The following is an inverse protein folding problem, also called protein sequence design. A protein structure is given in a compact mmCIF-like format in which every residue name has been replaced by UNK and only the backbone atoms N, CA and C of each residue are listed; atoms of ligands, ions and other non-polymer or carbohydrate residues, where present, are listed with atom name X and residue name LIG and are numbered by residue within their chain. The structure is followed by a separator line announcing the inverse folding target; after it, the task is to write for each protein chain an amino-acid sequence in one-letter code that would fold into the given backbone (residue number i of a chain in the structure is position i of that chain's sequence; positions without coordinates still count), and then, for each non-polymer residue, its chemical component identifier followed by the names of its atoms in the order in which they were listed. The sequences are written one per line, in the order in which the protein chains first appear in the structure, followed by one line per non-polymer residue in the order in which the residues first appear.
data_IF_082977853316
#
_entry.id   IF_082977853316
#
_cell.length_a   1.000
_cell.length_b   1.000
_cell.length_c   1.000
_cell.angle_alpha   90.00
_cell.angle_beta   90.00
_cell.angle_gamma   90.00
#
_symmetry.space_group_name_H-M   'P 1'
#
loop_
_entity.id
_entity.type
_entity.pdbx_description
1 polymer ?
#
# COMPACT_ATOMS: atom_id res chain seq x y z
N UNK A 1 14.51 -14.72 -27.29
CA UNK A 1 14.94 -15.01 -26.12
C UNK A 1 15.31 -13.62 -25.09
N UNK A 2 14.14 -13.57 -24.38
CA UNK A 2 14.22 -12.58 -23.75
C UNK A 2 15.90 -11.95 -22.82
N UNK A 3 16.12 -11.16 -22.98
CA UNK A 3 17.16 -10.43 -21.59
C UNK A 3 16.86 -10.61 -20.51
N UNK A 4 15.99 -10.68 -19.83
CA UNK A 4 15.76 -11.24 -18.20
C UNK A 4 14.47 -12.29 -18.50
N UNK A 5 15.01 -13.38 -17.55
CA UNK A 5 14.51 -14.64 -18.14
C UNK A 5 13.17 -14.55 -17.27
N UNK A 6 12.15 -14.62 -18.65
CA UNK A 6 11.24 -15.24 -18.38
C UNK A 6 11.41 -17.17 -18.78
N UNK A 7 11.38 -17.74 -17.50
CA UNK A 7 11.47 -19.13 -17.59
C UNK A 7 9.86 -19.43 -17.93
N UNK A 8 9.68 -19.52 -19.56
CA UNK A 8 8.72 -19.79 -20.03
C UNK A 8 8.45 -21.32 -19.76
N UNK A 9 8.09 -21.54 -18.51
CA UNK A 9 6.98 -22.99 -18.25
C UNK A 9 6.84 -23.88 -19.74
N UNK A 10 7.27 -25.00 -19.88
CA UNK A 10 6.79 -26.07 -20.85
C UNK A 10 5.60 -25.81 -21.48
N UNK A 11 4.42 -25.11 -20.82
CA UNK A 11 3.81 -24.52 -21.78
C UNK A 11 3.41 -23.39 -22.66
N UNK A 12 4.37 -23.10 -22.86
CA UNK A 12 4.35 -21.59 -23.54
C UNK A 12 4.86 -22.29 -24.99
N UNK A 13 5.96 -23.34 -25.38
CA UNK A 13 6.50 -24.37 -26.65
C UNK A 13 5.08 -24.82 -26.51
N UNK A 14 3.58 -25.65 -26.30
CA UNK A 14 2.59 -26.26 -26.70
C UNK A 14 1.71 -24.95 -27.62
N UNK A 15 2.09 -23.85 -27.50
CA UNK A 15 0.72 -22.92 -28.00
C UNK A 15 -0.23 -22.56 -27.00
N UNK A 16 -0.54 -22.78 -25.44
CA UNK A 16 -1.50 -23.31 -25.30
C UNK A 16 -0.99 -21.75 -23.60
N UNK A 17 -0.46 -21.09 -23.91
CA UNK A 17 -0.94 -19.87 -22.96
C UNK A 17 -2.06 -19.44 -23.69
N UNK A 18 -3.05 -19.45 -22.35
CA UNK A 18 -3.97 -18.36 -22.56
C UNK A 18 -3.78 -17.38 -21.40
N UNK A 19 -4.39 -16.60 -21.68
CA UNK A 19 -3.92 -14.86 -21.28
C UNK A 19 -6.03 -15.00 -20.90
N UNK A 20 -5.58 -14.80 -19.53
CA UNK A 20 -6.61 -14.52 -18.63
C UNK A 20 -7.94 -13.04 -19.39
N UNK A 21 -8.82 -13.69 -19.64
CA UNK A 21 -10.08 -12.39 -20.30
C UNK A 21 -9.93 -11.30 -19.45
N UNK A 22 -9.34 -10.98 -18.23
CA UNK A 22 -9.35 -9.98 -17.59
C UNK A 22 -7.94 -8.87 -17.84
N UNK A 23 -6.74 -9.46 -18.84
CA UNK A 23 -5.83 -8.81 -19.20
C UNK A 23 -6.31 -7.68 -19.48
N UNK A 24 -5.50 -6.21 -19.52
CA UNK A 24 -5.89 -5.36 -20.99
C UNK A 24 -4.62 -5.40 -21.54
N UNK A 25 -4.99 -5.92 -22.52
CA UNK A 25 -4.44 -5.75 -24.14
C UNK A 25 -3.07 -4.64 -24.16
N UNK A 26 -3.55 -3.61 -23.76
CA UNK A 26 -2.75 -2.20 -23.89
C UNK A 26 -1.59 -2.12 -22.67
N UNK A 27 -2.28 -2.61 -21.64
CA UNK A 27 -1.13 -2.53 -20.64
C UNK A 27 -0.06 -4.01 -20.95
N UNK A 28 -0.67 -4.58 -21.83
CA UNK A 28 -0.15 -6.08 -21.69
C UNK A 28 1.54 -5.74 -22.99
N UNK A 29 0.98 -5.12 -23.79
CA UNK A 29 1.23 -4.50 -24.73
C UNK A 29 2.26 -3.17 -24.59
N UNK A 30 2.05 -2.76 -24.00
CA UNK A 30 3.23 -1.50 -23.17
C UNK A 30 4.06 -2.48 -22.47
N UNK A 31 4.08 -3.16 -21.78
CA UNK A 31 4.86 -4.10 -20.98
C UNK A 31 6.06 -4.74 -21.73
N UNK A 32 4.82 -5.46 -22.97
CA UNK A 32 5.78 -6.01 -23.96
C UNK A 32 7.40 -4.77 -24.60
N UNK A 33 6.43 -4.18 -25.08
CA UNK A 33 7.23 -2.44 -25.52
C UNK A 33 8.60 -2.29 -24.80
N UNK A 34 8.33 -2.33 -23.72
CA UNK A 34 8.89 -1.69 -22.69
C UNK A 34 10.39 -3.29 -22.03
N UNK A 35 10.11 -4.43 -21.95
CA UNK A 35 10.53 -5.12 -22.18
C UNK A 35 11.82 -5.13 -23.75
N UNK A 36 11.20 -5.11 -24.53
CA UNK A 36 12.17 -5.45 -26.02
C UNK A 36 13.17 -4.04 -26.00
N UNK A 37 12.39 -2.50 -25.76
CA UNK A 37 13.20 -1.36 -25.95
C UNK A 37 14.51 -1.43 -25.12
N UNK A 38 13.95 -1.91 -24.38
CA UNK A 38 15.22 -1.60 -22.93
C UNK A 38 15.45 -0.28 -22.84
N UNK A 39 14.35 0.34 -23.13
CA UNK A 39 14.04 1.90 -22.93
C UNK A 39 13.48 1.76 -21.51
N UNK A 40 14.38 2.48 -20.99
CA UNK A 40 13.86 2.82 -19.20
C UNK A 40 12.87 4.11 -19.24
N UNK A 41 12.78 5.09 -19.91
CA UNK A 41 11.50 5.97 -20.24
C UNK A 41 10.41 5.10 -19.57
N UNK A 42 10.09 5.31 -18.41
CA UNK A 42 8.60 5.08 -18.35
C UNK A 42 7.49 5.01 -19.12
N UNK A 43 6.72 3.84 -19.21
CA UNK A 43 5.26 4.58 -20.69
C UNK A 43 4.69 4.83 -20.35
N UNK A 44 4.21 4.52 -18.37
CA UNK A 44 3.00 4.32 -17.86
C UNK A 44 3.08 6.41 -17.70
N UNK A 45 1.45 7.01 -17.13
CA UNK A 45 1.73 7.76 -15.96
C UNK A 45 2.24 7.90 -15.06
N UNK A 46 2.89 8.54 -15.06
CA UNK A 46 4.01 8.28 -13.50
C UNK A 46 2.92 8.55 -11.96
N UNK A 47 1.51 9.23 -12.84
CA UNK A 47 0.49 10.03 -11.79
C UNK A 47 -0.86 9.20 -11.80
N UNK A 48 -0.51 7.88 -12.33
CA UNK A 48 -1.78 7.05 -12.31
C UNK A 48 -1.54 5.96 -11.43
N UNK A 49 -1.81 6.03 -9.91
CA UNK A 49 -1.32 5.31 -8.92
C UNK A 49 -1.99 3.47 -9.32
N UNK A 50 -3.73 3.94 -9.76
CA UNK A 50 -4.13 2.88 -10.17
C UNK A 50 -3.44 1.91 -11.54
N UNK A 51 -3.36 2.51 -12.39
CA UNK A 51 -2.44 1.78 -13.43
C UNK A 51 -1.35 1.06 -12.84
N UNK A 52 -0.69 1.82 -12.18
CA UNK A 52 1.20 1.43 -11.55
C UNK A 52 0.35 -0.07 -10.80
N UNK A 53 -0.76 -0.09 -10.69
CA UNK A 53 -1.60 -1.64 -9.31
C UNK A 53 -1.20 -2.42 -10.54
N UNK A 54 -2.51 -1.74 -11.58
CA UNK A 54 -2.19 -3.22 -12.23
C UNK A 54 -1.14 -3.57 -13.67
N UNK A 55 -0.41 -2.50 -13.85
CA UNK A 55 0.81 -3.18 -14.27
C UNK A 55 1.74 -4.30 -13.35
N UNK A 56 1.80 -3.69 -12.03
CA UNK A 56 2.33 -4.84 -10.88
C UNK A 56 1.47 -5.82 -10.96
N UNK A 57 0.28 -6.14 -11.11
CA UNK A 57 -0.03 -7.40 -10.95
C UNK A 57 0.27 -8.28 -12.32
N UNK A 58 -0.14 -7.75 -13.78
CA UNK A 58 -0.01 -8.26 -14.92
C UNK A 58 1.73 -8.63 -14.57
N UNK A 59 2.99 -8.01 -14.41
CA UNK A 59 4.09 -8.05 -14.45
C UNK A 59 4.39 -9.34 -13.31
N UNK A 60 3.86 -9.44 -12.19
CA UNK A 60 3.59 -10.73 -10.85
C UNK A 60 3.05 -12.26 -12.16
N UNK A 61 1.86 -11.84 -12.57
CA UNK A 61 0.92 -12.53 -13.25
C UNK A 61 2.77 -13.41 -14.38
N UNK A 62 2.91 -12.90 -15.10
CA UNK A 62 4.44 -12.56 -16.24
C UNK A 62 5.22 -13.06 -15.42
N UNK A 63 5.61 -12.78 -14.34
CA UNK A 63 6.79 -13.95 -13.18
C UNK A 63 8.20 -12.73 -13.86
N UNK A 64 7.64 -10.88 -13.92
CA UNK A 64 8.97 -10.37 -14.39
C UNK A 64 9.49 -9.63 -13.12
N UNK A 65 9.90 -9.95 -12.20
CA UNK A 65 10.24 -9.30 -10.93
C UNK A 65 11.32 -7.84 -11.11
N UNK A 66 11.97 -7.99 -12.50
CA UNK A 66 12.87 -6.67 -12.14
C UNK A 66 11.39 -5.55 -12.41
N UNK A 67 10.50 -5.57 -13.11
CA UNK A 67 9.17 -4.77 -13.33
C UNK A 67 8.84 -4.43 -12.51
N UNK A 68 8.17 -5.83 -11.53
CA UNK A 68 7.39 -5.36 -10.09
C UNK A 68 8.52 -4.61 -9.54
N UNK A 69 10.01 -5.06 -9.10
CA UNK A 69 10.43 -3.76 -8.78
C UNK A 69 10.77 -2.46 -9.27
N UNK A 70 10.88 -2.08 -10.48
CA UNK A 70 10.57 -0.86 -10.80
C UNK A 70 9.28 -0.32 -10.09
N UNK A 71 8.19 -0.75 -10.62
CA UNK A 71 6.71 0.08 -10.06
C UNK A 71 6.82 0.18 -8.67
N UNK A 72 7.51 -0.92 -7.91
CA UNK A 72 7.61 -0.33 -6.25
C UNK A 72 8.09 0.79 -5.96
N UNK A 73 9.26 1.08 -6.57
CA UNK A 73 10.25 2.00 -6.39
C UNK A 73 9.82 3.41 -6.71
N UNK A 74 8.58 3.18 -7.79
CA UNK A 74 8.38 4.49 -7.87
C UNK A 74 7.09 4.86 -7.57
N UNK A 75 5.73 3.64 -6.76
CA UNK A 75 5.00 4.30 -5.83
C UNK A 75 5.61 4.73 -4.54
N UNK A 76 6.55 3.85 -4.46
CA UNK A 76 7.35 4.68 -3.11
C UNK A 76 7.69 5.90 -2.99
N UNK A 77 7.89 6.51 -4.09
CA UNK A 77 8.56 7.85 -4.08
C UNK A 77 7.04 8.99 -4.51
N UNK A 78 6.22 8.16 -5.22
CA UNK A 78 5.18 8.87 -5.40
C UNK A 78 3.45 9.67 -4.47
N UNK A 79 4.32 8.24 -4.17
CA UNK A 79 3.24 7.91 -2.32
C UNK A 79 3.73 8.88 -1.16
N UNK A 80 4.75 9.21 -1.07
CA UNK A 80 5.84 9.75 -0.56
C UNK A 80 4.81 11.19 0.34
N UNK A 81 4.10 11.28 -0.84
CA UNK A 81 3.50 13.29 0.00
C UNK A 81 1.82 12.74 0.48
N UNK A 82 1.52 13.49 1.58
CA UNK A 82 -0.06 12.94 2.00
C UNK A 82 -0.82 13.25 1.30
N UNK A 83 -1.00 14.26 -0.22
CA UNK A 83 -1.71 14.45 -0.93
C UNK A 83 -2.08 12.74 -2.03
N UNK A 84 -0.56 12.45 -1.88
CA UNK A 84 -1.04 11.28 -2.80
C UNK A 84 -1.09 9.99 -1.75
N UNK A 85 -0.93 10.10 -0.28
CA UNK A 85 -0.90 8.79 0.22
C UNK A 85 -2.85 9.00 0.73
N UNK A 86 -3.32 9.99 0.62
CA UNK A 86 -5.00 10.13 0.57
C UNK A 86 -5.76 9.59 -0.74
N UNK A 87 -4.87 9.94 -1.97
CA UNK A 87 -5.50 9.07 -2.84
C UNK A 87 -5.07 7.33 -3.09
N UNK A 88 -3.76 7.25 -2.62
CA UNK A 88 -3.65 5.55 -2.25
C UNK A 88 -4.61 5.10 -1.26
N UNK A 89 -5.18 5.22 -0.09
CA UNK A 89 -5.59 5.19 0.98
C UNK A 89 -7.18 5.02 0.77
N UNK A 90 -7.82 5.43 -0.33
CA UNK A 90 -9.13 5.19 -0.72
C UNK A 90 -9.82 4.03 -0.74
N UNK A 91 -10.92 3.28 -0.25
CA UNK A 91 -11.09 1.73 0.02
C UNK A 91 -11.29 1.33 -1.47
N UNK A 92 -11.32 1.54 -2.30
CA UNK A 92 -11.28 1.37 -3.95
C UNK A 92 -9.68 0.57 -3.84
N UNK A 93 -8.80 1.59 -3.29
CA UNK A 93 -7.35 1.55 -3.98
C UNK A 93 -7.15 0.01 -2.87
N UNK A 94 -7.14 0.34 -1.88
CA UNK A 94 -6.92 -0.83 -0.35
C UNK A 94 -7.62 -2.25 -0.97
N UNK A 95 -8.39 -2.08 -1.58
CA UNK A 95 -9.31 -3.52 -2.21
C UNK A 95 -8.71 -3.91 -3.26
N UNK A 96 -8.30 -3.20 -4.56
CA UNK A 96 -7.35 -3.47 -5.38
C UNK A 96 -6.14 -4.31 -5.05
N UNK A 97 -5.41 -3.92 -4.57
CA UNK A 97 -3.98 -4.03 -3.38
C UNK A 97 -4.59 -5.12 -2.46
N UNK A 98 -5.24 -5.56 -1.62
CA UNK A 98 -5.06 -6.13 -0.44
C UNK A 98 -6.02 -7.44 -0.87
N UNK A 99 -7.00 -7.30 -1.87
CA UNK A 99 -7.37 -8.82 -2.24
C UNK A 99 -6.73 -9.94 -3.32
N UNK A 100 -5.53 -9.15 -3.62
CA UNK A 100 -4.73 -10.38 -4.20
C UNK A 100 -3.66 -10.28 -3.02
N UNK A 101 -3.55 -11.86 -2.27
CA UNK A 101 -2.45 -11.69 -1.76
C UNK A 101 -0.87 -11.75 -2.28
N UNK A 102 -0.67 -11.73 -3.58
CA UNK A 102 0.77 -11.69 -3.80
C UNK A 102 0.99 -10.38 -4.03
N UNK A 103 -0.31 -9.43 -4.01
CA UNK A 103 0.10 -8.20 -3.53
C UNK A 103 -0.12 -7.17 -2.32
N UNK A 104 -0.92 -7.75 -1.91
CA UNK A 104 -0.72 -7.68 -0.09
C UNK A 104 0.20 -7.93 0.59
N UNK A 105 0.67 -9.18 0.30
CA UNK A 105 1.93 -9.49 1.15
C UNK A 105 3.74 -8.96 0.42
N UNK A 106 3.25 -8.26 -0.92
CA UNK A 106 4.84 -7.66 -1.43
C UNK A 106 5.15 -6.14 -1.07
N UNK A 107 6.02 -5.46 -1.45
CA UNK A 107 6.52 -4.09 -0.87
C UNK A 107 5.33 -3.26 -1.60
N UNK A 108 4.18 -3.56 -2.67
CA UNK A 108 2.87 -2.87 -3.08
C UNK A 108 2.24 -2.70 -1.52
N UNK A 109 1.66 -3.82 -0.88
CA UNK A 109 1.20 -4.15 0.61
C UNK A 109 1.49 -3.18 1.67
N UNK A 110 2.87 -3.02 1.74
CA UNK A 110 3.65 -2.32 2.72
C UNK A 110 3.60 -0.92 2.22
N UNK A 111 3.88 -0.10 1.30
CA UNK A 111 3.44 1.38 0.52
C UNK A 111 2.15 1.65 0.80
N UNK A 112 1.19 0.64 0.63
CA UNK A 112 -0.58 1.55 0.63
C UNK A 112 -0.96 0.85 2.17
N UNK A 113 -0.52 0.05 2.74
CA UNK A 113 -0.46 0.21 4.24
C UNK A 113 -0.14 1.35 4.79
N UNK A 114 1.32 2.51 4.43
CA UNK A 114 1.88 3.18 5.25
C UNK A 114 0.60 4.42 4.71
N UNK A 115 0.30 4.77 3.78
CA UNK A 115 -0.15 5.61 3.48
C UNK A 115 -1.76 5.29 4.11
N UNK A 116 -2.62 4.16 4.38
CA UNK A 116 -3.75 4.19 4.96
C UNK A 116 -3.20 4.54 6.47
N UNK A 117 -2.22 4.23 7.00
CA UNK A 117 -1.94 4.42 8.51
C UNK A 117 -1.72 6.17 8.31
N UNK A 118 -1.07 6.77 7.53
CA UNK A 118 -1.03 8.33 8.00
C UNK A 118 -2.06 8.78 7.47
N UNK A 119 -3.01 8.61 6.84
CA UNK A 119 -4.01 9.38 6.65
C UNK A 119 -5.10 8.81 7.84
N UNK A 120 -5.34 7.19 8.32
CA UNK A 120 -5.99 7.20 9.57
C UNK A 120 -5.73 8.08 10.72
N UNK A 121 -4.11 8.40 11.04
CA UNK A 121 -3.63 8.97 12.16
C UNK A 121 -3.93 10.80 11.92
N UNK A 122 -4.34 11.12 10.34
CA UNK A 122 -4.13 12.87 10.15
C UNK A 122 -5.39 13.43 9.69
N UNK A 123 -6.18 12.73 9.79
CA UNK A 123 -7.83 13.22 9.25
C UNK A 123 -8.40 13.84 10.12
N UNK A 124 -8.40 13.23 10.96
CA UNK A 124 -9.71 14.05 12.08
C UNK A 124 -11.31 13.93 11.82
N UNK A 125 -10.97 13.31 10.47
CA UNK A 125 -12.45 12.92 10.13
C UNK A 125 -13.56 12.00 10.04
N UNK A 126 -14.33 11.39 11.19
CA UNK A 126 -15.15 10.52 11.27
C UNK A 126 -14.97 9.78 9.88
N UNK A 127 -15.66 10.43 9.11
CA UNK A 127 -15.70 9.04 7.52
C UNK A 127 -15.01 8.36 6.83
N UNK A 128 -13.71 9.36 6.99
CA UNK A 128 -12.36 8.98 6.50
C UNK A 128 -11.94 7.76 7.50
N UNK A 129 -12.00 8.09 8.50
CA UNK A 129 -11.54 6.81 9.73
C UNK A 129 -12.75 4.96 10.10
N UNK A 130 -13.56 6.01 9.64
CA UNK A 130 -14.89 4.63 9.09
C UNK A 130 -14.31 3.66 8.63
N UNK A 131 -14.24 4.10 7.03
CA UNK A 131 -14.12 3.83 5.57
C UNK A 131 -12.28 2.72 6.25
N UNK A 132 -11.47 3.44 6.80
CA UNK A 132 -10.31 2.84 7.17
C UNK A 132 -10.15 1.55 8.14
N UNK A 133 -10.98 1.51 8.88
CA UNK A 133 -11.76 1.03 10.27
C UNK A 133 -12.43 -0.49 9.47
N UNK A 134 -12.82 -0.09 8.30
CA UNK A 134 -13.67 -1.40 7.61
C UNK A 134 -12.88 -2.05 6.77
N UNK A 135 -11.98 -1.27 6.09
CA UNK A 135 -10.77 -2.26 5.38
C UNK A 135 -9.96 -2.98 5.98
N UNK A 136 -9.91 -2.36 6.88
CA UNK A 136 -8.63 -3.16 8.03
C UNK A 136 -9.17 -4.17 8.76
N UNK A 137 -10.56 -3.82 8.92
CA UNK A 137 -11.19 -5.27 9.36
C UNK A 137 -11.58 -6.07 8.67
N UNK A 138 -11.85 -5.68 7.28
CA UNK A 138 -11.99 -6.46 6.32
C UNK A 138 -10.92 -7.79 5.35
N UNK A 139 -9.39 -6.72 5.85
CA UNK A 139 -8.23 -7.20 5.26
C UNK A 139 -7.15 -7.49 6.21
N UNK A 140 -7.02 -8.42 6.97
CA UNK A 140 -6.60 -8.64 7.93
C UNK A 140 -4.78 -8.43 7.74
N UNK A 141 -4.49 -8.28 6.19
CA UNK A 141 -3.27 -8.04 6.10
C UNK A 141 -2.42 -6.46 5.87
N UNK A 142 -3.64 -5.77 5.75
CA UNK A 142 -3.54 -4.33 5.69
C UNK A 142 -3.58 -4.60 7.06
N UNK A 143 -4.07 -4.60 8.04
CA UNK A 143 -4.16 -4.29 9.69
C UNK A 143 -2.56 -4.84 10.18
N UNK A 144 -2.22 -5.98 9.62
CA UNK A 144 -0.85 -6.61 10.19
C UNK A 144 0.46 -5.67 9.60
N UNK A 145 0.24 -4.70 8.68
CA UNK A 145 1.25 -4.14 8.11
C UNK A 145 0.82 -2.43 8.27
N UNK A 146 -0.39 -2.30 8.85
CA UNK A 146 -0.77 -0.95 9.37
C UNK A 146 0.36 -0.92 11.08
N UNK A 147 0.24 -2.22 11.53
CA UNK A 147 0.34 -2.43 13.04
C UNK A 147 1.86 -2.25 12.80
N UNK A 148 2.62 -2.79 11.51
CA UNK A 148 4.15 -2.87 11.91
C UNK A 148 4.71 -1.19 11.66
N UNK A 149 3.98 -0.81 10.07
CA UNK A 149 4.54 0.66 10.75
C UNK A 149 4.04 1.73 11.51
N UNK A 150 3.09 1.26 12.09
CA UNK A 150 3.07 2.04 13.51
C UNK A 150 3.98 1.80 14.59
N UNK A 151 4.20 0.37 14.78
CA UNK A 151 5.56 0.01 15.88
C UNK A 151 6.78 0.59 15.51
N UNK A 152 7.26 1.03 13.96
CA UNK A 152 8.81 1.23 13.31
C UNK A 152 8.17 2.59 13.64
N UNK A 153 7.35 3.71 13.40
CA UNK A 153 7.25 4.85 13.18
C UNK A 153 7.45 5.46 15.47
N UNK A 154 6.57 4.72 16.25
CA UNK A 154 7.09 4.89 17.19
C UNK A 154 8.54 4.31 17.77
N UNK A 155 9.54 3.41 17.41
CA UNK A 155 10.51 3.34 17.55
C UNK A 155 11.70 4.58 17.12
N UNK A 156 11.40 4.87 15.91
CA UNK A 156 12.19 6.30 15.46
C UNK A 156 11.73 7.45 16.38
N UNK A 157 10.74 7.76 16.68
CA UNK A 157 9.96 8.49 17.83
C UNK A 157 11.07 8.83 19.02
N UNK A 158 11.04 7.69 19.90
CA UNK A 158 11.59 7.22 20.76
C UNK A 158 13.19 7.40 20.76
N UNK A 159 13.63 6.83 19.80
CA UNK A 159 15.20 6.81 19.51
C UNK A 159 16.10 8.00 19.75
N UNK A 160 15.03 9.23 19.35
CA UNK A 160 15.71 10.61 19.38
C UNK A 160 16.36 10.75 17.82
N UNK A 161 16.26 10.24 16.82
CA UNK A 161 17.08 9.67 15.88
C UNK A 161 16.58 10.59 14.94
N UNK A 162 16.87 11.46 14.49
CA UNK A 162 16.61 12.55 13.67
C UNK A 162 17.59 11.79 12.39
N UNK A 163 18.05 10.47 11.81
CA UNK A 163 17.94 10.23 10.63
C UNK A 163 16.54 10.27 9.81
N UNK A 164 17.26 10.71 8.45
CA UNK A 164 16.24 11.31 7.26
C UNK A 164 15.84 10.15 6.49
N UNK A 165 15.25 9.06 7.60
CA UNK A 165 14.66 8.11 6.20
C UNK A 165 13.47 8.62 5.89
N UNK A 166 13.17 9.22 4.41
CA UNK A 166 12.15 10.02 4.27
C UNK A 166 12.41 11.64 4.17
N UNK A 167 13.77 12.03 4.02
CA UNK A 167 13.34 13.32 3.52
C UNK A 167 12.80 13.87 2.16
N UNK A 168 11.77 13.11 1.85
CA UNK A 168 11.00 13.64 0.63
C UNK A 168 9.10 13.32 1.33
N UNK A 169 8.78 12.79 2.75
CA UNK A 169 7.90 13.21 3.16
C UNK A 169 8.07 14.33 4.07
N UNK A 170 7.38 15.22 3.48
CA UNK A 170 7.29 16.66 3.77
C UNK A 170 6.76 16.39 5.12
N UNK A 171 6.95 16.51 6.11
CA UNK A 171 6.54 16.02 7.65
C UNK A 171 5.36 15.66 7.91
N UNK A 172 5.06 14.43 8.47
CA UNK A 172 4.28 13.78 9.67
C UNK A 172 4.29 14.86 10.53
N UNK A 173 3.11 15.84 10.40
CA UNK A 173 3.00 16.91 11.63
C UNK A 173 2.76 16.25 12.82
N UNK A 174 3.59 16.90 13.52
CA UNK A 174 3.50 17.05 15.68
C UNK A 174 2.60 16.37 15.87
N UNK A 175 1.50 16.39 15.50
CA UNK A 175 -0.09 16.24 15.87
C UNK A 175 -0.48 14.71 15.22
N UNK A 176 0.24 13.90 14.13
CA UNK A 176 -0.02 12.44 13.87
C UNK A 176 0.94 11.35 14.53
N UNK A 177 1.51 12.43 15.51
CA UNK A 177 2.40 11.52 16.30
C UNK A 177 1.19 11.36 17.73
N UNK A 178 0.64 12.31 18.03
CA UNK A 178 -0.85 12.09 18.86
C UNK A 178 -1.33 11.28 18.42
N UNK A 179 -1.93 10.65 17.46
CA UNK A 179 -2.97 10.24 17.05
C UNK A 179 -2.13 8.10 16.73
N UNK A 180 -0.74 7.77 17.04
CA UNK A 180 -0.41 7.10 17.35
C UNK A 180 -0.40 6.25 18.39
N UNK A 181 -0.65 6.91 19.63
CA UNK A 181 -0.76 6.51 21.02
C UNK A 181 -2.12 6.37 21.25
N UNK A 182 -3.31 5.99 20.65
CA UNK A 182 -4.59 5.01 20.50
C UNK A 182 -4.22 4.12 19.75
N UNK A 183 -3.45 4.32 18.82
CA UNK A 183 -2.96 2.88 17.88
C UNK A 183 -2.33 2.00 18.78
N UNK A 184 -1.63 2.60 19.61
CA UNK A 184 -0.58 1.88 20.26
C UNK A 184 -1.33 1.21 21.47
N UNK A 185 -2.40 1.99 22.24
CA UNK A 185 -3.82 1.57 23.24
C UNK A 185 -4.49 0.80 22.83
N UNK A 186 -4.82 0.30 20.92
CA UNK A 186 -5.37 -0.28 20.55
C UNK A 186 -5.25 -1.97 20.45
N UNK A 187 -4.52 -1.70 19.58
CA UNK A 187 -3.03 -2.81 19.06
C UNK A 187 -2.79 -3.53 21.24
N UNK A 188 -2.33 -2.87 21.78
CA UNK A 188 -2.40 -3.60 23.49
C UNK A 188 -3.59 -4.68 23.78
N UNK A 189 -4.61 -3.58 23.66
CA UNK A 189 -6.07 -3.90 24.23
C UNK A 189 -6.83 -4.87 23.07
N UNK A 190 -6.32 -4.99 21.58
CA UNK A 190 -6.52 -6.40 20.76
C UNK A 190 -5.55 -7.66 20.99
N UNK A 191 -4.33 -7.26 21.33
CA UNK A 191 -3.51 -8.38 21.72
C UNK A 191 -3.77 -9.01 23.12
N UNK A 192 -4.75 -8.49 24.19
CA UNK A 192 -5.19 -8.77 24.98
C UNK A 192 -5.73 -9.39 25.02
N UNK A 193 -6.91 -9.06 23.94
CA UNK A 193 -8.19 -10.14 23.62
C UNK A 193 -9.34 -8.95 24.00
N UNK A 194 -9.46 -8.01 24.82
CA UNK A 194 -9.97 -7.03 25.04
C UNK A 194 -10.89 -6.53 24.34
N UNK A 195 -10.84 -6.04 23.45
CA UNK A 195 -12.20 -5.59 21.95
C UNK A 195 -13.64 -6.39 22.28
N UNK A 196 -14.16 -6.19 23.33
CA UNK A 196 -15.33 -5.82 23.35
C UNK A 196 -16.16 -4.75 23.28
N UNK A 197 -17.63 -5.00 23.15
CA UNK A 197 -18.18 -3.82 22.11
C UNK A 197 -18.74 -2.72 23.16
N UNK A 198 -18.31 -2.57 24.52
CA UNK A 198 -18.31 -1.31 25.51
C UNK A 198 -17.22 -0.60 25.40
N UNK A 199 -16.42 0.19 24.59
CA UNK A 199 -15.13 0.49 24.56
C UNK A 199 -15.42 2.22 25.24
N UNK A 200 -15.82 2.69 26.42
CA UNK A 200 -15.97 4.19 27.02
C UNK A 200 -15.79 5.40 25.87
N UNK A 201 -14.83 4.67 25.16
CA UNK A 201 -13.92 6.49 24.28
C UNK A 201 -15.11 6.47 23.44
N UNK A 202 -15.93 5.90 22.77
CA UNK A 202 -16.92 6.25 21.75
C UNK A 202 -17.71 7.78 22.58
N UNK A 203 -17.72 7.81 23.52
CA UNK A 203 -18.60 8.58 24.56
C UNK A 203 -17.27 9.32 25.38
N UNK A 204 -16.32 9.49 24.85
CA UNK A 204 -15.08 10.53 25.29
C UNK A 204 -15.08 11.94 23.97
N UNK A 205 -15.01 11.32 22.56
CA UNK A 205 -14.86 11.77 21.39
C UNK A 205 -16.06 12.82 20.91
N UNK A 206 -17.42 12.27 21.51
CA UNK A 206 -18.05 13.12 20.95
C UNK A 206 -18.44 14.13 22.77
N UNK A 207 -17.75 14.19 23.73
CA UNK A 207 -17.82 15.12 24.78
C UNK A 207 -16.64 16.12 24.70
N UNK A 208 -15.98 16.35 23.74
CA UNK A 208 -14.11 17.17 23.83
C UNK A 208 -14.43 18.05 22.50
N UNK A 209 -15.64 18.60 22.07
CA UNK A 209 -15.56 19.49 20.95
C UNK A 209 -16.47 21.41 21.69
N UNK A 210 -16.09 21.68 21.93
CA UNK A 210 -15.90 23.03 22.27
C UNK A 210 -14.73 23.72 21.81
#
# INVERSE_FOLDING_TARGET
MFKYGVHLTADVVLGKWQVPDEIDFDLLSNLIDYLHEGNYGWIFSRDDIQQNIELWKLANFLEVESVMHIIELNLTTRIGSMKQKYRAAKPDMLTRVFSDPKCANSTMGFIFAEAALAVWSTTGKADHLRSLDRARDEFPVLRRHMDFWSELYLRYYHSGSTYSIIAKSETWPDEAIKYCQPLRRHMILSRLGIAGSDSPFLSQLSAGIW
#
